data_IF_842365882710
#
_entry.id   IF_842365882710
#
_cell.length_a   1.000
_cell.length_b   1.000
_cell.length_c   1.000
_cell.angle_alpha   90.00
_cell.angle_beta   90.00
_cell.angle_gamma   90.00
#
_symmetry.space_group_name_H-M   'P 1'
#
loop_
_entity.id
_entity.type
_entity.pdbx_description
1 polymer ?
#
# COMPACT_ATOMS: atom_id res chain seq x y z
N UNK A 1 5.56 -4.79 32.84
CA UNK A 1 6.34 -5.84 32.20
C UNK A 1 5.29 -6.85 30.75
N UNK A 2 4.29 -7.33 31.47
CA UNK A 2 3.63 -8.42 30.26
C UNK A 2 2.87 -7.37 28.92
N UNK A 3 2.76 -6.62 29.56
CA UNK A 3 2.40 -5.67 28.21
C UNK A 3 3.06 -5.47 26.99
N UNK A 4 4.37 -5.01 27.61
CA UNK A 4 6.05 -4.80 26.64
C UNK A 4 6.22 -5.77 26.25
N UNK A 5 6.21 -7.22 26.72
CA UNK A 5 5.93 -8.55 25.91
C UNK A 5 5.09 -8.78 24.81
N UNK A 6 4.32 -8.29 25.22
CA UNK A 6 2.96 -8.64 24.24
C UNK A 6 3.30 -7.99 23.05
N UNK A 7 3.28 -6.85 23.17
CA UNK A 7 4.17 -5.34 22.05
C UNK A 7 5.46 -6.26 21.25
N UNK A 8 5.97 -6.60 21.96
CA UNK A 8 7.59 -6.73 20.97
C UNK A 8 6.70 -8.35 20.10
N UNK A 9 5.77 -9.24 21.04
CA UNK A 9 6.09 -10.51 19.81
C UNK A 9 5.15 -9.68 18.83
N UNK A 10 4.04 -8.73 18.94
CA UNK A 10 2.96 -8.30 17.56
C UNK A 10 3.93 -7.79 16.94
N UNK A 11 5.05 -6.98 17.23
CA UNK A 11 6.48 -7.12 16.06
C UNK A 11 7.01 -8.32 15.35
N UNK A 12 7.25 -8.94 15.82
CA UNK A 12 7.48 -10.22 15.19
C UNK A 12 6.38 -10.94 14.27
N UNK A 13 4.82 -11.18 15.03
CA UNK A 13 3.47 -11.41 14.14
C UNK A 13 3.67 -10.91 12.63
N UNK A 14 3.83 -9.13 13.03
CA UNK A 14 3.49 -8.63 11.66
C UNK A 14 4.01 -8.72 10.75
N UNK A 15 5.80 -8.83 11.02
CA UNK A 15 6.81 -8.82 10.04
C UNK A 15 6.44 -10.53 9.37
N UNK A 16 6.51 -11.30 10.24
CA UNK A 16 6.23 -12.46 9.81
C UNK A 16 4.95 -13.07 8.88
N UNK A 17 3.68 -12.36 9.01
CA UNK A 17 2.92 -12.55 8.05
C UNK A 17 2.72 -11.75 7.14
N UNK A 18 3.24 -10.28 6.82
CA UNK A 18 3.56 -9.70 5.46
C UNK A 18 4.66 -10.34 4.62
N UNK A 19 5.44 -11.00 5.12
CA UNK A 19 6.92 -11.99 4.70
C UNK A 19 6.27 -13.13 3.83
N UNK A 20 5.36 -13.54 5.22
CA UNK A 20 4.55 -15.35 4.33
C UNK A 20 3.82 -14.46 3.28
N UNK A 21 2.81 -13.17 3.70
CA UNK A 21 2.22 -13.25 2.17
C UNK A 21 2.86 -13.10 0.76
N UNK A 22 3.81 -12.25 1.13
CA UNK A 22 4.82 -11.50 0.02
C UNK A 22 5.25 -12.83 -0.85
N UNK A 23 5.60 -13.76 0.18
CA UNK A 23 6.48 -15.26 -0.65
C UNK A 23 4.78 -16.19 -1.06
N UNK A 24 4.41 -15.75 -0.26
CA UNK A 24 2.85 -16.53 -1.66
C UNK A 24 2.87 -16.13 -2.56
N UNK A 25 2.52 -15.04 -2.81
CA UNK A 25 2.45 -13.69 -3.97
C UNK A 25 3.64 -14.33 -4.88
N UNK A 26 4.65 -14.35 -4.47
CA UNK A 26 5.52 -14.65 -5.47
C UNK A 26 5.82 -16.24 -5.99
N UNK A 27 5.80 -16.94 -4.86
CA UNK A 27 5.65 -18.46 -5.17
C UNK A 27 4.01 -18.70 -6.76
N UNK A 28 3.30 -18.07 -6.09
CA UNK A 28 2.06 -17.98 -7.26
C UNK A 28 2.49 -17.56 -8.28
N UNK A 29 3.14 -15.86 -8.30
CA UNK A 29 3.53 -15.74 -9.70
C UNK A 29 4.26 -16.71 -10.64
N UNK A 30 5.65 -17.31 -9.98
CA UNK A 30 5.88 -18.51 -10.06
C UNK A 30 5.68 -19.57 -10.98
N UNK A 31 4.34 -20.09 -10.43
CA UNK A 31 3.89 -21.31 -10.92
C UNK A 31 2.95 -20.66 -12.00
N UNK A 32 2.02 -19.60 -11.74
CA UNK A 32 1.57 -19.24 -13.21
C UNK A 32 2.75 -18.66 -14.39
N UNK A 33 3.70 -18.86 -14.08
CA UNK A 33 4.84 -18.16 -15.07
C UNK A 33 5.96 -19.92 -15.76
N UNK A 34 5.04 -20.51 -14.90
CA UNK A 34 5.51 -22.31 -15.75
C UNK A 34 4.58 -22.54 -16.78
N UNK A 35 3.14 -21.93 -16.76
CA UNK A 35 1.97 -21.91 -17.69
C UNK A 35 2.32 -21.43 -18.93
N UNK A 36 1.24 -21.48 -19.73
CA UNK A 36 1.15 -21.25 -21.16
C UNK A 36 1.22 -19.56 -20.71
N UNK A 37 1.90 -18.76 -21.66
CA UNK A 37 1.97 -17.50 -22.25
C UNK A 37 0.75 -16.64 -22.03
N UNK A 38 -0.26 -17.51 -22.94
CA UNK A 38 -1.65 -17.20 -23.21
C UNK A 38 -2.86 -16.97 -21.81
N UNK A 39 -2.47 -18.31 -20.91
CA UNK A 39 -2.83 -18.03 -19.76
C UNK A 39 -2.28 -17.56 -18.62
N UNK A 40 -1.27 -17.16 -18.71
CA UNK A 40 -0.42 -16.00 -17.96
C UNK A 40 -0.85 -14.60 -17.83
N UNK A 41 -0.60 -14.09 -19.16
CA UNK A 41 -1.33 -12.98 -19.16
C UNK A 41 -2.79 -12.68 -19.04
N UNK A 42 -3.54 -13.79 -19.66
CA UNK A 42 -5.36 -14.05 -19.25
C UNK A 42 -5.19 -13.71 -17.77
N UNK A 43 -5.08 -14.27 -16.84
CA UNK A 43 -5.04 -14.38 -15.49
C UNK A 43 -4.02 -13.47 -14.50
N UNK A 44 -3.41 -13.08 -15.07
CA UNK A 44 -2.23 -11.95 -14.26
C UNK A 44 -3.53 -10.63 -14.87
N UNK A 45 -3.77 -10.43 -15.47
CA UNK A 45 -5.33 -9.09 -15.57
C UNK A 45 -6.49 -9.06 -14.79
N UNK A 46 -6.73 -10.53 -14.49
CA UNK A 46 -8.03 -10.97 -13.77
C UNK A 46 -7.38 -10.66 -13.16
N UNK A 47 -6.64 -11.33 -11.88
CA UNK A 47 -6.10 -11.04 -10.86
C UNK A 47 -5.52 -9.25 -10.32
N UNK A 48 -5.01 -8.58 -11.27
CA UNK A 48 -4.81 -7.43 -10.99
C UNK A 48 -5.95 -6.69 -11.29
N UNK A 49 -6.91 -6.55 -11.81
CA UNK A 49 -8.12 -6.14 -11.48
C UNK A 49 -9.10 -6.43 -10.10
N UNK A 50 -9.17 -7.87 -9.63
CA UNK A 50 -9.33 -8.18 -8.75
C UNK A 50 -8.93 -7.43 -7.62
N UNK A 51 -7.26 -7.32 -7.77
CA UNK A 51 -6.28 -6.91 -6.60
C UNK A 51 -6.67 -5.46 -6.30
N UNK A 52 -7.06 -4.34 -7.40
CA UNK A 52 -7.41 -3.72 -7.72
C UNK A 52 -8.18 -2.94 -6.86
N UNK A 53 -9.49 -3.95 -7.11
CA UNK A 53 -10.44 -3.90 -6.45
C UNK A 53 -10.62 -4.15 -4.67
N UNK A 54 -9.85 -4.67 -4.40
CA UNK A 54 -9.35 -5.44 -3.04
C UNK A 54 -8.77 -4.07 -2.30
N UNK A 55 -8.38 -3.49 -2.86
CA UNK A 55 -7.42 -2.18 -2.69
C UNK A 55 -8.28 -1.20 -2.12
N UNK A 56 -9.04 -1.12 -3.19
CA UNK A 56 -10.08 -0.03 -2.88
C UNK A 56 -11.19 -0.45 -1.69
N UNK A 57 -11.25 -1.55 -1.45
CA UNK A 57 -12.02 -1.92 -0.44
C UNK A 57 -11.41 -1.47 0.73
N UNK A 58 -9.78 -1.97 1.14
CA UNK A 58 -9.19 -1.58 2.42
C UNK A 58 -9.10 -0.24 2.08
N UNK A 59 -8.65 0.91 1.60
CA UNK A 59 -8.82 1.91 1.28
C UNK A 59 -10.35 2.81 2.26
N UNK A 60 -11.17 2.21 1.71
CA UNK A 60 -12.52 2.81 2.01
C UNK A 60 -12.68 2.33 3.45
N UNK A 61 -13.14 1.18 3.19
CA UNK A 61 -13.57 0.41 4.70
C UNK A 61 -12.79 0.89 5.74
N UNK A 62 -11.33 0.72 6.04
CA UNK A 62 -10.27 0.69 6.96
C UNK A 62 -9.93 1.84 7.06
N UNK A 63 -8.47 1.75 5.82
CA UNK A 63 -7.43 3.18 6.39
C UNK A 63 -8.03 4.01 6.34
N UNK A 64 -9.32 4.93 5.41
CA UNK A 64 -9.76 6.03 5.46
C UNK A 64 -10.98 6.30 6.72
N UNK A 65 -12.01 5.73 7.10
CA UNK A 65 -12.09 5.42 8.48
C UNK A 65 -11.45 5.70 9.81
N UNK A 66 -9.91 4.94 9.75
CA UNK A 66 -9.19 4.63 11.02
C UNK A 66 -8.49 5.87 11.25
N UNK A 67 -7.99 6.54 9.92
CA UNK A 67 -7.45 8.10 10.02
C UNK A 67 -8.18 8.90 10.65
N UNK A 68 -9.31 8.53 10.17
CA UNK A 68 -10.72 9.98 10.32
C UNK A 68 -10.83 9.92 12.35
N UNK A 69 -11.35 8.63 12.43
CA UNK A 69 -11.30 8.13 14.02
C UNK A 69 -10.27 8.88 14.71
N UNK A 70 -8.53 8.99 14.69
CA UNK A 70 -8.06 9.61 15.21
C UNK A 70 -7.79 10.85 15.31
N UNK A 71 -8.37 12.08 14.77
CA UNK A 71 -8.72 12.75 14.92
C UNK A 71 -9.82 13.22 15.25
N UNK A 72 -10.94 12.73 14.99
CA UNK A 72 -12.73 12.72 15.40
C UNK A 72 -12.08 13.04 17.35
N UNK A 73 -11.63 12.40 18.04
CA UNK A 73 -11.45 11.95 19.50
C UNK A 73 -10.86 13.36 19.56
N UNK A 74 -10.57 14.28 18.74
CA UNK A 74 -9.81 15.97 19.24
C UNK A 74 -10.85 17.17 18.59
N UNK A 75 -10.91 16.65 17.49
CA UNK A 75 -11.91 18.18 16.15
C UNK A 75 -12.87 17.39 16.29
N UNK A 76 -13.51 17.02 17.22
CA UNK A 76 -15.50 16.84 16.55
C UNK A 76 -16.20 17.75 15.85
N UNK A 77 -15.77 18.53 15.24
CA UNK A 77 -16.83 20.25 14.79
C UNK A 77 -16.14 20.05 13.36
N UNK A 78 -14.81 19.84 12.92
CA UNK A 78 -14.04 20.14 11.23
C UNK A 78 -13.70 18.98 10.70
N UNK A 79 -14.24 19.08 9.80
CA UNK A 79 -13.82 17.60 8.85
C UNK A 79 -12.29 18.03 8.23
N UNK A 80 -11.65 18.61 9.17
CA UNK A 80 -10.17 18.54 9.22
C UNK A 80 -9.29 17.25 8.09
N UNK A 81 -9.69 15.99 8.96
CA UNK A 81 -8.94 15.10 8.28
C UNK A 81 -9.24 14.63 6.86
N UNK A 82 -10.60 14.75 6.14
CA UNK A 82 -10.69 14.94 4.81
C UNK A 82 -9.57 15.90 4.33
N UNK A 83 -9.57 17.10 4.88
CA UNK A 83 -8.50 17.67 4.23
C UNK A 83 -7.12 17.44 4.24
N UNK A 84 -6.72 17.44 4.90
CA UNK A 84 -5.08 15.95 5.29
C UNK A 84 -5.07 14.77 4.05
N UNK A 85 -6.18 13.99 3.79
CA UNK A 85 -6.59 13.19 2.55
C UNK A 85 -6.46 13.60 1.59
N UNK A 86 -6.95 14.66 0.94
CA UNK A 86 -6.23 15.72 -0.13
C UNK A 86 -5.61 16.17 -0.39
N UNK A 87 -4.87 16.58 0.62
CA UNK A 87 -3.29 17.47 0.64
C UNK A 87 -2.27 16.07 0.43
N UNK A 88 -2.61 15.09 1.49
CA UNK A 88 -2.00 13.81 0.50
C UNK A 88 -1.81 13.49 -0.63
N UNK A 89 -3.05 13.32 -1.44
CA UNK A 89 -3.51 12.69 -2.38
C UNK A 89 -2.71 13.68 -3.70
N UNK A 90 -2.74 15.38 -3.39
CA UNK A 90 -1.75 15.83 -4.55
C UNK A 90 -0.78 16.04 -4.35
N UNK A 91 -0.33 16.12 -2.75
CA UNK A 91 1.53 16.19 -2.64
C UNK A 91 1.92 14.80 -3.18
N UNK A 92 1.48 13.88 -3.37
CA UNK A 92 2.07 12.63 -4.49
C UNK A 92 1.52 12.48 -5.75
N UNK A 93 0.35 13.46 -6.47
CA UNK A 93 0.32 13.81 -7.48
C UNK A 93 1.28 14.39 -8.49
N UNK A 94 1.79 15.83 -7.41
CA UNK A 94 2.71 17.06 -7.58
C UNK A 94 4.00 15.99 -7.75
N UNK A 95 4.43 15.46 -6.63
CA UNK A 95 5.52 14.40 -6.45
C UNK A 95 6.02 13.62 -7.83
N UNK A 96 5.00 12.88 -8.73
CA UNK A 96 5.07 11.91 -9.85
C UNK A 96 4.72 13.28 -11.09
N UNK A 97 4.28 14.36 -10.85
CA UNK A 97 4.30 14.99 -12.07
C UNK A 97 5.18 15.40 -12.55
N UNK A 98 6.10 16.14 -11.19
CA UNK A 98 7.17 16.50 -11.35
C UNK A 98 8.58 15.14 -11.71
N UNK A 99 8.66 14.41 -11.35
CA UNK A 99 9.44 12.79 -11.55
C UNK A 99 9.37 12.95 -13.54
N UNK A 100 7.80 13.05 -13.58
CA UNK A 100 7.93 12.83 -15.41
C UNK A 100 8.29 13.80 -15.95
N UNK A 101 8.08 14.73 -15.36
CA UNK A 101 8.69 16.18 -15.97
C UNK A 101 10.16 15.76 -16.36
N UNK A 102 10.72 16.08 -15.40
CA UNK A 102 12.34 15.99 -15.06
C UNK A 102 12.56 14.69 -16.00
N UNK A 103 11.88 13.79 -16.43
CA UNK A 103 12.18 12.48 -17.35
C UNK A 103 12.25 12.85 -18.44
N UNK A 104 11.09 13.58 -18.62
CA UNK A 104 10.75 14.29 -20.06
C UNK A 104 11.77 14.98 -20.63
N UNK A 105 12.21 16.03 -19.74
CA UNK A 105 13.44 17.26 -20.01
C UNK A 105 14.57 16.53 -20.71
N UNK A 106 15.17 15.43 -19.74
CA UNK A 106 15.97 14.96 -19.71
C UNK A 106 16.74 13.45 -21.02
N UNK A 107 15.49 13.30 -21.17
CA UNK A 107 15.18 12.81 -22.60
C UNK A 107 15.25 13.24 -23.47
N UNK A 108 14.47 14.94 -23.65
CA UNK A 108 14.74 15.45 -25.21
C UNK A 108 16.31 16.21 -24.94
N UNK A 109 16.95 16.34 -23.74
CA UNK A 109 18.03 16.88 -24.00
C UNK A 109 19.08 15.61 -24.47
N UNK A 110 18.83 14.47 -24.75
CA UNK A 110 19.50 13.80 -25.18
C UNK A 110 19.22 13.32 -27.07
N UNK A 111 18.42 13.59 -27.25
CA UNK A 111 17.90 13.62 -28.77
C UNK A 111 19.04 14.07 -29.39
N UNK A 112 20.38 13.79 -29.97
CA UNK A 112 21.08 13.43 -30.38
C UNK A 112 20.86 12.76 -31.56
N UNK A 113 21.72 12.68 -33.42
CA UNK A 113 20.81 12.15 -34.04
C UNK A 113 20.89 10.49 -34.40
N UNK A 114 21.29 9.72 -33.57
CA UNK A 114 21.17 8.38 -33.94
C UNK A 114 20.01 7.24 -32.40
N UNK A 115 19.22 6.44 -33.59
CA UNK A 115 18.46 5.52 -33.28
C UNK A 115 18.67 4.36 -32.41
N UNK A 116 19.82 4.14 -32.25
CA UNK A 116 20.33 3.58 -30.86
C UNK A 116 20.93 4.14 -29.91
N UNK A 117 21.07 5.25 -29.73
CA UNK A 117 21.36 6.12 -28.24
C UNK A 117 20.06 6.44 -28.16
N UNK A 118 18.99 6.36 -28.68
CA UNK A 118 17.31 6.72 -28.39
C UNK A 118 16.89 5.73 -28.14
N UNK A 119 17.36 4.53 -28.33
CA UNK A 119 16.88 3.31 -27.89
C UNK A 119 17.26 2.84 -26.41
N UNK A 120 18.42 3.03 -26.46
CA UNK A 120 19.46 3.19 -24.83
C UNK A 120 18.77 4.16 -23.67
N UNK A 121 18.50 5.63 -24.20
CA UNK A 121 18.10 6.82 -23.49
C UNK A 121 16.40 6.09 -22.89
N UNK A 122 15.56 5.43 -24.34
CA UNK A 122 14.32 5.11 -23.74
C UNK A 122 14.27 3.95 -22.62
N UNK A 123 15.30 3.15 -22.89
CA UNK A 123 15.05 1.92 -21.63
C UNK A 123 15.68 2.39 -20.19
N UNK A 124 16.77 3.40 -20.52
CA UNK A 124 17.65 3.89 -18.77
C UNK A 124 15.88 4.29 -18.40
N UNK A 125 15.22 5.53 -19.25
CA UNK A 125 14.28 6.26 -18.75
C UNK A 125 12.98 5.53 -18.22
N UNK A 126 13.17 4.28 -19.10
CA UNK A 126 11.54 3.68 -18.57
C UNK A 126 12.62 2.81 -17.41
N UNK A 127 13.23 2.58 -17.09
CA UNK A 127 14.16 1.79 -15.69
C UNK A 127 13.68 2.41 -14.42
N UNK A 128 14.23 3.70 -14.77
CA UNK A 128 14.52 4.76 -13.63
C UNK A 128 12.51 5.49 -13.24
N UNK A 129 11.94 5.45 -14.19
CA UNK A 129 10.53 5.82 -13.63
C UNK A 129 9.98 4.39 -13.16
N UNK A 130 10.32 3.55 -13.46
CA UNK A 130 9.80 2.26 -12.24
C UNK A 130 10.45 1.67 -11.47
N UNK A 131 11.85 2.06 -11.06
CA UNK A 131 11.97 2.75 -10.01
C UNK A 131 11.58 3.26 -9.01
N UNK A 132 11.25 4.89 -9.60
CA UNK A 132 10.45 5.92 -8.81
C UNK A 132 9.61 5.01 -8.62
N UNK A 133 8.53 4.97 -9.43
CA UNK A 133 7.16 4.67 -8.56
C UNK A 133 7.48 3.26 -7.61
N UNK A 134 8.34 2.39 -7.85
CA UNK A 134 8.00 1.37 -6.72
C UNK A 134 9.01 2.27 -5.21
N UNK A 135 9.61 2.65 -5.51
CA UNK A 135 10.28 4.22 -3.83
C UNK A 135 8.73 4.85 -3.65
N UNK A 136 8.06 5.41 -4.30
CA UNK A 136 6.56 6.14 -3.79
C UNK A 136 5.93 5.15 -3.18
N UNK A 137 5.51 3.95 -3.79
CA UNK A 137 5.10 3.23 -3.43
C UNK A 137 5.25 2.70 -2.08
N UNK A 138 6.44 2.28 -2.09
CA UNK A 138 6.73 1.79 -0.42
C UNK A 138 7.13 2.68 0.11
N UNK A 139 7.22 3.79 0.14
CA UNK A 139 7.19 5.36 0.86
C UNK A 139 5.86 4.90 1.35
N UNK A 140 4.86 5.50 0.50
CA UNK A 140 3.13 5.74 0.74
C UNK A 140 2.87 4.91 1.77
N UNK A 141 3.25 3.11 1.27
CA UNK A 141 2.36 2.66 2.02
C UNK A 141 3.57 2.25 3.27
N UNK A 142 4.47 2.52 3.36
CA UNK A 142 5.72 2.17 4.70
C UNK A 142 5.13 3.39 5.62
N UNK A 143 4.63 4.72 5.42
CA UNK A 143 4.26 5.72 6.01
C UNK A 143 3.06 5.56 6.43
N UNK A 144 2.07 4.61 5.81
CA UNK A 144 0.65 3.71 6.68
C UNK A 144 1.25 3.06 7.49
N UNK A 145 2.12 1.94 7.40
CA UNK A 145 2.54 0.75 8.30
C UNK A 145 3.23 0.89 9.72
N UNK A 146 3.97 2.29 9.03
CA UNK A 146 4.98 2.76 10.67
C UNK A 146 3.65 3.30 11.04
N UNK A 147 2.60 3.97 11.29
CA UNK A 147 1.74 4.36 12.27
C UNK A 147 0.73 3.77 12.78
N UNK A 148 0.26 2.70 11.96
CA UNK A 148 -0.18 1.20 12.68
C UNK A 148 0.46 0.35 13.81
N UNK A 149 2.03 0.98 13.42
CA UNK A 149 3.13 -0.25 14.47
C UNK A 149 2.94 1.22 15.51
N UNK A 150 3.04 2.13 15.21
CA UNK A 150 3.11 3.31 16.72
C UNK A 150 1.40 3.31 17.26
N UNK A 151 0.35 2.99 16.73
CA UNK A 151 -0.92 3.02 17.21
C UNK A 151 -0.80 1.47 18.25
N UNK A 152 -0.43 0.56 17.85
CA UNK A 152 -0.13 -0.80 18.45
C UNK A 152 0.42 -0.73 19.73
N UNK A 153 1.92 0.05 19.42
CA UNK A 153 2.67 0.62 20.60
C UNK A 153 2.51 1.29 21.68
N UNK A 154 1.87 2.38 21.34
CA UNK A 154 0.92 3.09 22.34
C UNK A 154 -0.50 2.66 22.86
N UNK A 155 -0.79 1.64 22.79
CA UNK A 155 -2.16 0.99 23.05
C UNK A 155 -1.56 0.61 24.61
N UNK A 156 -2.48 1.43 25.47
CA UNK A 156 -2.53 1.07 27.07
C UNK A 156 -3.03 0.33 27.80
N UNK A 157 -4.17 -0.03 26.88
CA UNK A 157 -5.23 -1.13 27.53
C UNK A 157 -5.04 -2.28 27.62
N UNK A 158 -5.40 -3.11 28.26
CA UNK A 158 -5.39 -4.74 28.23
C UNK A 158 -4.62 -5.64 27.58
N UNK A 159 -4.35 -6.81 27.37
CA UNK A 159 -3.73 -7.85 26.49
C UNK A 159 -5.09 -7.93 25.50
N UNK A 160 -6.20 -8.09 26.10
CA UNK A 160 -7.06 -8.42 24.90
C UNK A 160 -7.43 -7.54 23.71
N UNK A 161 -7.47 -6.13 24.16
CA UNK A 161 -7.95 -5.36 23.51
C UNK A 161 -6.45 -5.33 22.42
N UNK A 162 -5.01 -5.40 23.33
CA UNK A 162 -4.02 -5.40 21.96
C UNK A 162 -3.94 -6.31 21.37
N UNK A 163 -4.34 -7.36 21.30
CA UNK A 163 -4.46 -8.85 20.57
C UNK A 163 -5.38 -8.62 19.66
N UNK A 164 -7.02 -8.16 19.57
CA UNK A 164 -7.48 -7.52 18.60
C UNK A 164 -7.24 -6.22 17.20
N UNK A 165 -6.43 -5.79 17.76
CA UNK A 165 -6.10 -4.62 17.19
C UNK A 165 -4.77 -5.15 16.23
N UNK A 166 -4.28 -6.08 16.63
CA UNK A 166 -3.34 -6.81 15.98
C UNK A 166 -3.96 -7.50 14.88
N UNK A 167 -4.71 -8.37 15.56
CA UNK A 167 -5.22 -9.24 14.56
C UNK A 167 -6.26 -9.00 13.10
N UNK A 168 -7.07 -7.25 13.75
CA UNK A 168 -7.67 -6.87 12.70
C UNK A 168 -6.76 -5.90 11.32
N UNK A 169 -5.24 -5.24 12.19
CA UNK A 169 -4.05 -5.34 11.36
C UNK A 169 -3.58 -6.48 10.61
N UNK A 170 -3.18 -7.43 11.23
CA UNK A 170 -2.42 -8.74 10.34
C UNK A 170 -3.23 -8.97 9.26
N UNK A 171 -4.92 -9.01 9.25
CA UNK A 171 -5.31 -9.73 7.97
C UNK A 171 -5.63 -8.49 7.05
N UNK A 172 -5.84 -7.16 7.35
CA UNK A 172 -5.67 -6.36 6.12
C UNK A 172 -4.58 -6.06 5.37
N UNK A 173 -3.12 -5.74 6.60
CA UNK A 173 -1.52 -5.68 5.94
C UNK A 173 -1.34 -6.97 5.45
N UNK A 174 -2.10 -8.20 5.35
CA UNK A 174 -1.69 -9.50 4.60
C UNK A 174 -2.55 -9.04 3.52
N UNK A 175 -3.34 -8.99 3.09
CA UNK A 175 -4.17 -8.78 1.56
C UNK A 175 -3.46 -7.67 0.96
N UNK A 176 -3.32 -6.80 1.65
CA UNK A 176 -2.25 -5.48 1.09
C UNK A 176 -0.72 -6.06 0.41
N UNK A 177 0.11 -6.75 1.74
CA UNK A 177 1.08 -7.33 0.93
C UNK A 177 0.69 -8.09 -0.15
N UNK A 178 -0.49 -9.07 -0.22
CA UNK A 178 -0.19 -9.97 -0.86
C UNK A 178 -0.58 -9.29 -2.68
N UNK A 179 -1.66 -7.91 -2.52
CA UNK A 179 -1.82 -7.46 -3.87
C UNK A 179 -0.48 -6.70 -3.76
N UNK A 180 -0.35 -5.97 -3.66
CA UNK A 180 1.18 -4.95 -3.65
C UNK A 180 2.14 -6.43 -4.50
N UNK A 181 2.75 -7.34 -3.89
CA UNK A 181 3.65 -8.40 -4.34
C UNK A 181 3.07 -8.66 -5.81
N UNK A 182 1.52 -9.08 -5.72
CA UNK A 182 1.48 -9.69 -7.04
C UNK A 182 1.08 -8.36 -8.27
N UNK A 183 0.94 -7.22 -7.90
CA UNK A 183 0.85 -5.95 -8.78
C UNK A 183 2.26 -5.43 -9.12
N UNK A 184 3.40 -5.94 -8.53
CA UNK A 184 4.42 -5.40 -8.98
C UNK A 184 4.87 -5.75 -9.92
N UNK A 185 4.93 -7.53 -9.44
CA UNK A 185 5.31 -8.99 -10.18
C UNK A 185 4.65 -8.77 -11.85
N UNK A 186 3.39 -8.35 -11.39
CA UNK A 186 2.51 -8.20 -13.16
C UNK A 186 3.26 -7.28 -13.52
N UNK A 187 3.23 -5.51 -13.30
CA UNK A 187 4.27 -4.80 -13.84
C UNK A 187 5.56 -5.22 -14.32
N UNK A 188 6.30 -6.70 -14.24
CA UNK A 188 7.17 -7.00 -14.40
C UNK A 188 8.34 -6.25 -13.60
N UNK A 189 8.76 -6.02 -12.42
CA UNK A 189 9.55 -5.97 -11.49
C UNK A 189 10.05 -7.70 -10.58
N UNK A 190 11.58 -7.54 -10.76
CA UNK A 190 11.75 -8.06 -10.56
C UNK A 190 11.80 -9.29 -9.44
N UNK A 191 11.97 -10.54 -8.93
CA UNK A 191 11.35 -11.09 -7.62
C UNK A 191 12.06 -10.63 -6.24
N UNK A 192 13.65 -10.37 -6.78
CA UNK A 192 14.70 -9.81 -5.97
C UNK A 192 13.98 -8.36 -5.34
N UNK A 193 13.99 -7.42 -6.61
CA UNK A 193 13.47 -6.00 -5.89
C UNK A 193 12.20 -5.92 -5.51
N UNK A 194 10.73 -6.73 -5.38
CA UNK A 194 10.20 -7.16 -5.26
C UNK A 194 9.79 -7.40 -3.36
N UNK A 195 10.77 -8.49 -3.50
CA UNK A 195 10.91 -8.87 -2.01
C UNK A 195 11.90 -8.02 -0.87
N UNK A 196 12.78 -7.07 -1.64
CA UNK A 196 13.68 -6.00 -0.90
C UNK A 196 12.59 -5.19 -1.02
N UNK A 197 11.69 -4.41 -1.60
CA UNK A 197 10.67 -3.94 -1.21
C UNK A 197 10.03 -3.72 -0.11
N UNK A 198 9.31 -5.13 -0.42
CA UNK A 198 8.40 -5.34 0.87
C UNK A 198 8.72 -5.93 2.00
N UNK A 199 10.32 -6.23 2.34
CA UNK A 199 10.80 -6.35 3.25
C UNK A 199 11.08 -5.34 3.73
N UNK A 200 11.55 -4.17 3.44
CA UNK A 200 12.10 -2.68 3.84
C UNK A 200 10.41 -2.27 4.40
N UNK A 201 9.09 -2.33 3.97
CA UNK A 201 8.10 -1.92 3.87
C UNK A 201 7.62 -2.67 5.21
N UNK A 202 7.66 -4.32 5.32
CA UNK A 202 7.26 -4.79 6.37
C UNK A 202 7.59 -4.03 7.62
N UNK A 203 9.37 -3.85 7.66
CA UNK A 203 10.07 -3.19 8.94
C UNK A 203 9.48 -1.92 8.92
N UNK A 204 8.76 -1.26 8.96
CA UNK A 204 8.16 0.44 8.61
C UNK A 204 7.12 0.32 10.36
N UNK A 205 6.25 -1.18 10.32
CA UNK A 205 5.65 -1.59 11.19
C UNK A 205 5.90 -2.26 12.69
N UNK A 206 6.99 -2.95 12.72
CA UNK A 206 8.10 -2.85 14.14
C UNK A 206 8.83 -1.63 14.70
N UNK A 207 9.16 -1.43 13.46
CA UNK A 207 9.69 0.10 13.72
C UNK A 207 9.09 1.17 14.42
N UNK A 208 7.59 1.18 14.43
CA UNK A 208 6.49 2.35 14.32
C UNK A 208 6.70 1.48 15.93
N UNK A 209 6.11 0.58 16.54
CA UNK A 209 5.90 -0.24 17.92
C UNK A 209 6.94 0.02 18.56
N UNK A 210 8.45 0.48 17.70
CA UNK A 210 9.76 0.37 18.98
C UNK A 210 9.87 1.97 18.69
N UNK A 211 9.03 2.89 17.84
CA UNK A 211 9.30 4.49 18.22
C UNK A 211 8.48 5.01 19.26
N UNK A 212 7.16 4.34 19.57
CA UNK A 212 6.17 4.70 20.38
C UNK A 212 6.59 4.02 21.85
N UNK A 213 7.24 2.77 21.94
CA UNK A 213 7.45 2.52 23.41
C UNK A 213 8.90 3.67 23.49
N UNK A 214 9.35 3.70 23.39
CA UNK A 214 10.58 4.74 23.27
C UNK A 214 10.12 6.05 23.75
N UNK A 215 8.89 6.76 22.92
CA UNK A 215 8.49 7.83 23.05
C UNK A 215 7.05 7.76 24.51
N UNK A 216 7.69 7.31 26.03
CA UNK A 216 7.07 7.33 26.80
C UNK A 216 6.26 8.44 27.15
N UNK A 217 6.23 9.48 26.36
CA UNK A 217 5.44 10.70 26.97
C UNK A 217 4.37 11.04 26.00
N UNK A 218 2.84 10.44 26.12
CA UNK A 218 1.79 10.67 25.50
C UNK A 218 1.40 12.43 25.89
N UNK A 219 2.36 13.16 24.76
CA UNK A 219 1.66 14.69 24.57
C UNK A 219 0.70 14.38 24.00
N UNK A 220 -0.09 15.38 23.85
CA UNK A 220 -1.36 16.01 23.35
C UNK A 220 -0.76 16.08 21.52
N UNK A 221 0.52 16.74 21.75
CA UNK A 221 0.67 17.23 20.05
C UNK A 221 1.06 15.99 19.77
N UNK A 222 1.63 14.54 20.04
CA UNK A 222 1.85 13.23 19.42
C UNK A 222 1.00 12.62 18.71
N UNK A 223 -0.25 12.31 19.63
CA UNK A 223 -1.56 11.74 19.11
C UNK A 223 -2.14 12.53 17.67
N UNK A 224 -1.93 13.91 17.84
CA UNK A 224 -2.52 14.80 17.10
C UNK A 224 -1.60 14.71 15.76
N UNK A 225 -0.30 14.80 15.92
CA UNK A 225 0.35 14.42 15.05
C UNK A 225 0.11 13.02 13.98
N UNK A 226 0.44 12.02 14.60
CA UNK A 226 -0.28 10.61 14.20
C UNK A 226 -1.68 10.85 13.60
N UNK A 227 -2.35 11.21 14.19
CA UNK A 227 -3.68 10.98 13.02
C UNK A 227 -3.54 12.30 11.52
N UNK A 228 -3.23 13.44 11.80
CA UNK A 228 -2.44 14.55 10.40
C UNK A 228 -1.82 13.25 9.73
N UNK A 229 -0.49 12.50 10.03
CA UNK A 229 0.41 11.91 8.80
C UNK A 229 -0.70 10.55 8.62
N UNK A 230 -1.50 10.25 9.50
CA UNK A 230 -1.96 8.98 8.66
C UNK A 230 -3.33 9.49 7.86
N UNK A 231 -3.69 10.59 7.92
CA UNK A 231 -5.07 11.19 7.08
C UNK A 231 -3.87 11.60 5.96
N UNK A 232 -2.46 12.28 5.81
CA UNK A 232 -2.20 12.21 4.44
C UNK A 232 -1.46 11.20 3.89
N UNK A 233 -1.09 9.62 4.32
CA UNK A 233 -0.82 8.70 4.11
C UNK A 233 -1.99 7.69 3.39
N UNK A 234 -2.91 8.21 4.10
CA UNK A 234 -4.15 7.56 3.36
C UNK A 234 -4.89 8.58 2.11
N UNK A 235 -4.84 9.82 1.84
CA UNK A 235 -4.36 10.63 0.89
C UNK A 235 -3.50 10.05 -0.63
N UNK A 236 -2.04 9.76 0.16
CA UNK A 236 -1.30 8.75 -0.70
C UNK A 236 -1.65 7.47 -1.38
N UNK A 237 -2.33 6.88 -0.40
CA UNK A 237 -2.82 5.70 -0.78
C UNK A 237 -4.25 5.66 -1.36
N UNK A 238 -5.06 6.46 -1.95
CA UNK A 238 -6.40 7.01 -2.44
C UNK A 238 -5.61 7.55 -3.70
N UNK A 239 -4.56 7.90 -3.95
CA UNK A 239 -4.03 7.98 -5.38
C UNK A 239 -3.22 7.19 -5.89
N UNK A 240 -2.70 6.07 -4.97
CA UNK A 240 -2.06 4.60 -5.57
C UNK A 240 -3.04 3.89 -6.21
N UNK A 241 -4.12 3.67 -5.35
CA UNK A 241 -5.03 2.85 -5.75
C UNK A 241 -6.07 3.34 -7.26
N UNK A 242 -6.55 4.95 -7.26
CA UNK A 242 -7.03 5.19 -8.57
C UNK A 242 -6.48 5.31 -9.44
N UNK A 243 -4.64 5.84 -9.00
CA UNK A 243 -4.35 6.92 -10.43
C UNK A 243 -3.29 5.38 -10.93
N UNK A 244 -2.81 4.94 -10.19
CA UNK A 244 -1.54 4.02 -10.07
C UNK A 244 -2.27 2.51 -10.90
N UNK A 245 -3.15 2.24 -9.82
CA UNK A 245 -3.42 0.54 -9.90
C UNK A 245 -4.82 0.32 -11.36
N UNK A 246 -6.09 1.54 -10.63
CA UNK A 246 -7.30 1.16 -10.91
C UNK A 246 -7.22 1.66 -12.46
N UNK A 247 -6.97 2.91 -12.83
CA UNK A 247 -6.49 3.27 -13.98
C UNK A 247 -5.92 2.62 -15.33
N UNK A 248 -4.96 2.21 -14.41
CA UNK A 248 -3.80 1.54 -15.26
C UNK A 248 -4.76 0.20 -15.88
N UNK A 249 -5.25 -0.76 -15.08
CA UNK A 249 -6.08 -1.75 -15.61
C UNK A 249 -7.55 -1.66 -16.46
N UNK A 250 -8.13 -0.67 -16.21
CA UNK A 250 -9.57 -0.22 -16.77
C UNK A 250 -8.94 0.41 -18.19
N UNK A 251 -7.64 0.37 -18.44
CA UNK A 251 -6.77 1.31 -19.69
C UNK A 251 -6.10 -0.45 -20.64
N UNK A 252 -5.93 -1.76 -19.78
CA UNK A 252 -5.61 -2.45 -20.70
C UNK A 252 -6.65 -2.94 -21.29
N UNK A 253 -6.40 -3.31 -23.02
CA UNK A 253 -7.09 -3.46 -23.97
C UNK A 253 -7.11 -5.11 -24.12
N UNK A 254 -7.07 -5.38 -22.85
CA UNK A 254 -7.04 -7.42 -22.75
C UNK A 254 -8.94 -7.41 -22.75
N UNK A 255 -9.89 -7.14 -21.91
CA UNK A 255 -11.23 -7.60 -22.01
C UNK A 255 -11.67 -5.94 -22.56
N UNK A 256 -13.01 -6.32 -22.76
CA UNK A 256 -14.01 -5.35 -22.42
C UNK A 256 -14.02 -4.08 -21.35
N UNK A 257 -13.94 -3.06 -21.24
CA UNK A 257 -13.46 -1.72 -20.42
C UNK A 257 -14.56 -2.47 -19.13
N UNK A 258 -16.07 -2.84 -19.47
CA UNK A 258 -17.48 -3.19 -19.07
C UNK A 258 -16.48 -4.31 -17.50
N UNK A 259 -16.01 -5.27 -18.47
CA UNK A 259 -15.44 -6.87 -17.80
C UNK A 259 -14.30 -6.31 -16.85
N UNK A 260 -13.31 -5.48 -16.93
CA UNK A 260 -12.70 -4.61 -16.25
C UNK A 260 -13.17 -4.13 -14.93
N UNK A 261 -14.18 -3.25 -15.04
CA UNK A 261 -15.24 -2.84 -14.33
C UNK A 261 -15.77 -3.73 -13.05
N UNK A 262 -16.32 -4.65 -14.10
CA UNK A 262 -17.11 -6.24 -13.08
C UNK A 262 -15.97 -6.65 -12.29
N UNK A 263 -14.67 -7.29 -12.50
CA UNK A 263 -13.70 -7.48 -12.34
C UNK A 263 -13.10 -7.18 -10.66
N UNK A 264 -13.39 -5.93 -10.95
CA UNK A 264 -12.83 -4.62 -9.69
C UNK A 264 -13.62 -4.10 -8.88
N UNK A 265 -15.15 -4.50 -9.42
CA UNK A 265 -16.08 -4.46 -8.06
C UNK A 265 -16.46 -5.70 -7.40
N UNK A 266 -15.82 -6.58 -8.25
CA UNK A 266 -16.14 -8.41 -7.35
C UNK A 266 -14.64 -8.08 -6.58
N UNK A 267 -13.45 -7.38 -6.70
CA UNK A 267 -12.65 -7.57 -5.56
C UNK A 267 -12.94 -6.60 -4.17
N UNK A 268 -13.54 -5.60 -4.87
CA UNK A 268 -14.20 -4.42 -3.89
C UNK A 268 -15.04 -5.48 -3.20
N UNK A 269 -16.14 -6.40 -3.56
CA UNK A 269 -17.60 -7.02 -2.72
C UNK A 269 -16.70 -8.02 -2.06
N UNK A 270 -15.65 -8.61 -2.83
CA UNK A 270 -14.94 -9.30 -1.57
C UNK A 270 -14.36 -9.27 -0.35
N UNK A 271 -13.42 -8.14 -0.58
CA UNK A 271 -13.25 -7.13 0.58
C UNK A 271 -13.82 -6.66 1.37
N UNK A 272 -15.67 -6.44 0.86
CA UNK A 272 -16.26 -5.58 1.93
C UNK A 272 -16.96 -6.94 2.95
N UNK A 273 -17.08 -8.09 1.94
CA UNK A 273 -17.75 -9.35 2.98
C UNK A 273 -17.00 -9.87 4.14
N UNK A 274 -15.88 -9.59 3.49
CA UNK A 274 -14.99 -9.93 4.28
C UNK A 274 -15.10 -9.28 6.08
N UNK A 275 -14.72 -7.99 5.46
CA UNK A 275 -14.76 -6.94 6.33
C UNK A 275 -16.07 -6.87 7.51
N UNK A 276 -16.91 -6.51 6.43
CA UNK A 276 -18.31 -7.14 7.35
C UNK A 276 -18.26 -8.42 8.16
N UNK A 277 -17.82 -9.69 7.86
CA UNK A 277 -18.06 -10.83 8.45
C UNK A 277 -16.60 -10.52 9.69
N UNK A 278 -15.56 -9.86 9.71
CA UNK A 278 -14.87 -9.66 10.71
C UNK A 278 -15.66 -8.69 11.48
N UNK A 279 -16.54 -7.83 11.13
CA UNK A 279 -16.98 -6.61 12.36
C UNK A 279 -18.10 -7.25 12.83
N UNK A 280 -18.87 -8.44 12.44
CA UNK A 280 -20.07 -9.00 12.87
C UNK A 280 -19.30 -9.96 14.08
N UNK A 281 -18.38 -10.94 13.88
CA UNK A 281 -17.54 -11.55 14.60
C UNK A 281 -17.69 -11.05 16.41
N UNK A 282 -17.63 -9.68 16.64
CA UNK A 282 -16.88 -8.81 17.41
C UNK A 282 -17.11 -7.83 17.94
#
# INVERSE_FOLDING_TARGET
MRLVSEKCISMGILLASNLIMTSIGICLQRFLRQRNVNFLSTTQHIISCLTSGIFLGTLLMMIVPDSLELLAHRWHTMNIGYLFIGLGFFLICIIQDLINLYELYAFKQQVGTETQEILNSLKESNHDNRITRLITLVFALGTHNFFDGIMIGGQTKDAMTLWLVVAAICFHMSLVAFSVTLRLLIDNETYVRVFCAMFIWSLMGPLGVLASLLITSESSGLSLFNGVLQCLSAGTFLYITFIDMIHSDLMKKMFYPFVNSLLIFGGFSIFVLISLLHKYMH
#
